data_IF_014141222067
#
_entry.id   IF_014141222067
#
_cell.length_a   1.000
_cell.length_b   1.000
_cell.length_c   1.000
_cell.angle_alpha   90.00
_cell.angle_beta   90.00
_cell.angle_gamma   90.00
#
_symmetry.space_group_name_H-M   'P 1'
#
loop_
_entity.id
_entity.type
_entity.pdbx_description
1 polymer ?
#
# COMPACT_ATOMS: atom_id res chain seq x y z
N UNK A 1 -19.73 36.69 -21.86
CA UNK A 1 -18.95 36.11 -21.01
C UNK A 1 -19.02 34.62 -20.65
N UNK A 2 -18.53 33.67 -21.26
CA UNK A 2 -17.95 32.58 -21.06
C UNK A 2 -16.65 32.52 -20.31
N UNK A 3 -16.96 32.37 -19.09
CA UNK A 3 -15.96 32.01 -18.20
C UNK A 3 -15.30 30.84 -18.10
N UNK A 4 -14.36 30.84 -19.06
CA UNK A 4 -13.50 29.56 -19.51
C UNK A 4 -12.90 29.04 -18.31
N UNK A 5 -13.71 27.96 -17.55
CA UNK A 5 -13.38 27.17 -16.63
C UNK A 5 -12.44 26.32 -17.23
N UNK A 6 -10.92 27.54 -17.11
CA UNK A 6 -9.48 26.52 -17.46
C UNK A 6 -9.21 25.90 -16.21
N UNK A 7 -9.39 24.68 -16.27
CA UNK A 7 -9.36 23.05 -15.22
C UNK A 7 -7.69 23.60 -15.30
N UNK A 8 -6.96 24.47 -14.21
CA UNK A 8 -5.53 24.25 -13.80
C UNK A 8 -5.40 22.66 -13.89
N UNK A 9 -4.07 22.37 -15.01
CA UNK A 9 -3.30 21.25 -14.83
C UNK A 9 -2.47 20.93 -13.47
N UNK A 10 -2.17 21.88 -13.11
CA UNK A 10 -1.41 21.61 -11.73
C UNK A 10 -2.03 21.42 -10.35
N UNK A 11 -3.09 21.61 -10.55
CA UNK A 11 -4.33 21.36 -9.38
C UNK A 11 -5.06 19.77 -9.53
N UNK A 12 -5.18 19.17 -8.41
CA UNK A 12 -6.20 18.20 -7.86
C UNK A 12 -6.85 18.14 -7.23
N UNK A 13 -8.02 17.78 -6.63
CA UNK A 13 -9.06 17.42 -5.77
C UNK A 13 -8.82 16.35 -5.08
N UNK A 14 -8.33 16.68 -3.62
CA UNK A 14 -7.68 15.83 -2.17
C UNK A 14 -9.24 15.34 -1.78
N UNK A 15 -9.82 14.30 -1.61
CA UNK A 15 -10.88 14.44 -0.98
C UNK A 15 -10.75 13.70 0.81
N UNK A 16 -9.26 13.49 1.55
CA UNK A 16 -9.46 13.85 2.64
C UNK A 16 -9.59 15.19 3.62
N UNK A 17 -9.41 16.27 2.63
CA UNK A 17 -9.11 17.88 3.17
C UNK A 17 -10.51 18.53 2.60
N UNK A 18 -10.88 17.85 1.61
CA UNK A 18 -12.20 18.26 0.60
C UNK A 18 -11.55 19.76 -0.36
N UNK A 19 -10.67 19.54 -0.30
CA UNK A 19 -9.73 20.81 -1.40
C UNK A 19 -9.12 20.32 -2.31
N UNK A 20 -8.73 21.29 -3.17
CA UNK A 20 -7.73 21.45 -4.51
C UNK A 20 -6.89 21.93 -3.80
N UNK A 21 -5.64 20.77 -3.96
CA UNK A 21 -3.95 21.08 -3.78
C UNK A 21 -3.46 20.64 -4.84
N UNK A 22 -1.70 21.44 -5.12
CA UNK A 22 -0.91 20.60 -6.36
C UNK A 22 -0.69 19.19 -6.35
N UNK A 23 -0.79 19.00 -7.68
CA UNK A 23 -0.74 17.43 -8.44
C UNK A 23 -0.20 16.42 -7.65
N UNK A 24 1.85 17.59 -7.25
CA UNK A 24 2.83 16.89 -7.28
C UNK A 24 2.99 16.84 -5.24
N UNK A 25 1.66 17.47 -5.01
CA UNK A 25 1.67 16.76 -3.59
C UNK A 25 1.68 15.67 -3.13
N UNK A 26 2.71 15.06 -2.01
CA UNK A 26 3.10 13.75 -1.67
C UNK A 26 1.37 13.03 -1.43
N UNK A 27 0.40 13.39 -1.75
CA UNK A 27 -0.85 12.42 -0.91
C UNK A 27 -1.06 11.44 -2.37
N UNK A 28 -1.33 12.56 -3.81
CA UNK A 28 -1.52 11.81 -5.13
C UNK A 28 -0.40 10.86 -5.36
N UNK A 29 1.19 10.69 -4.57
CA UNK A 29 1.94 9.93 -4.85
C UNK A 29 1.41 8.58 -3.79
N UNK A 30 0.91 8.70 -2.81
CA UNK A 30 0.93 8.03 -1.67
C UNK A 30 -0.06 7.05 -2.14
N UNK A 31 -1.67 8.05 -2.94
CA UNK A 31 -2.66 7.00 -3.46
C UNK A 31 -2.23 6.12 -4.68
N UNK A 32 -1.84 6.96 -5.57
CA UNK A 32 -1.18 5.65 -6.61
C UNK A 32 -0.43 4.87 -6.64
N UNK A 33 0.52 4.88 -5.31
CA UNK A 33 1.62 3.55 -5.23
C UNK A 33 0.16 3.00 -4.33
N UNK A 34 -0.51 3.41 -3.63
CA UNK A 34 -1.47 1.74 -3.18
C UNK A 34 -2.67 1.44 -3.70
N UNK A 35 -2.82 1.76 -4.63
CA UNK A 35 -3.49 1.23 -6.59
C UNK A 35 -2.78 0.44 -6.93
N UNK A 36 -1.23 1.36 -7.05
CA UNK A 36 -0.57 -0.22 -7.64
C UNK A 36 -0.40 -1.17 -6.97
N UNK A 37 -0.37 -0.66 -5.52
CA UNK A 37 0.17 -2.47 -5.01
C UNK A 37 -1.06 -3.23 -4.87
N UNK A 38 -2.54 -2.82 -5.01
CA UNK A 38 -3.68 -3.92 -5.00
C UNK A 38 -3.27 -4.15 -6.40
N UNK A 39 -3.44 -3.82 -7.31
CA UNK A 39 -3.90 -3.89 -8.61
C UNK A 39 -2.94 -4.89 -8.81
N UNK A 40 -1.20 -4.99 -8.26
CA UNK A 40 -0.47 -6.16 -8.66
C UNK A 40 -0.52 -7.16 -7.54
N UNK A 41 -1.29 -6.94 -6.58
CA UNK A 41 -2.14 -7.99 -5.84
C UNK A 41 -2.96 -9.10 -6.01
N UNK A 42 -4.08 -7.98 -7.19
CA UNK A 42 -4.94 -8.17 -8.25
C UNK A 42 -4.79 -9.79 -9.04
N UNK A 43 -3.53 -9.04 -9.44
CA UNK A 43 -2.46 -9.77 -10.60
C UNK A 43 -2.25 -10.98 -10.36
N UNK A 44 -1.45 -11.49 -9.16
CA UNK A 44 -0.90 -12.61 -7.82
C UNK A 44 -2.47 -12.96 -7.93
N UNK A 45 -3.59 -12.69 -7.66
CA UNK A 45 -4.77 -13.73 -7.56
C UNK A 45 -4.70 -14.21 -8.87
N UNK A 46 -4.76 -13.33 -9.96
CA UNK A 46 -4.65 -13.89 -11.28
C UNK A 46 -4.01 -15.12 -11.43
N UNK A 47 -2.90 -15.57 -11.00
CA UNK A 47 -1.90 -16.47 -11.24
C UNK A 47 -2.48 -17.84 -10.57
N UNK A 48 -3.65 -18.05 -9.75
CA UNK A 48 -4.41 -19.48 -9.37
C UNK A 48 -3.97 -20.24 -8.03
N UNK A 49 -2.65 -19.14 -7.43
CA UNK A 49 -1.84 -20.13 -6.44
C UNK A 49 -2.31 -19.02 -5.30
N UNK A 50 -2.32 -20.09 -4.02
CA UNK A 50 -2.20 -19.20 -2.88
C UNK A 50 -3.80 -18.23 -2.28
N UNK A 51 -4.95 -18.34 -3.34
CA UNK A 51 -6.03 -17.78 -3.39
C UNK A 51 -6.35 -17.21 -2.63
N UNK A 52 -6.60 -17.52 -1.35
CA UNK A 52 -7.36 -17.03 0.01
C UNK A 52 -6.11 -16.18 0.89
N UNK A 53 -5.11 -16.54 0.77
CA UNK A 53 -3.85 -15.74 1.91
C UNK A 53 -4.04 -14.42 0.14
N UNK A 54 -4.02 -14.62 0.01
CA UNK A 54 -3.66 -13.02 -1.25
C UNK A 54 -4.89 -12.33 -1.15
N UNK A 55 -5.70 -12.93 -1.30
CA UNK A 55 -7.32 -12.31 -0.97
C UNK A 55 -7.12 -11.49 0.37
N UNK A 56 -6.80 -12.42 1.54
CA UNK A 56 -6.92 -11.82 2.99
C UNK A 56 -5.78 -10.13 2.72
N UNK A 57 -4.48 -10.69 2.02
CA UNK A 57 -3.57 -9.25 2.14
C UNK A 57 -4.23 -8.45 1.53
N UNK A 58 -4.88 -8.53 -0.20
CA UNK A 58 -5.44 -7.19 -0.55
C UNK A 58 -6.54 -6.34 0.74
N UNK A 59 -7.58 -7.02 1.33
CA UNK A 59 -8.45 -7.10 2.17
C UNK A 59 -7.70 -5.79 3.36
N UNK A 60 -6.45 -6.50 3.96
CA UNK A 60 -5.69 -6.11 4.81
C UNK A 60 -4.94 -4.40 4.67
N UNK A 61 -4.77 -5.04 3.62
CA UNK A 61 -4.24 -3.01 2.49
C UNK A 61 -5.77 -2.36 2.29
N UNK A 62 -6.49 -2.91 1.28
CA UNK A 62 -7.57 -1.87 1.77
C UNK A 62 -7.78 -1.26 2.62
N UNK A 63 -8.47 -2.11 3.69
CA UNK A 63 -9.01 -1.70 5.20
C UNK A 63 -7.90 -0.63 5.67
N UNK A 64 -5.99 -0.68 5.70
CA UNK A 64 -5.80 0.39 6.09
C UNK A 64 -5.54 1.26 5.21
N UNK A 65 -5.60 1.45 3.52
CA UNK A 65 -5.85 2.40 2.83
C UNK A 65 -7.05 3.55 3.15
N UNK A 66 -7.99 2.59 3.75
CA UNK A 66 -9.28 3.13 3.88
C UNK A 66 -9.28 3.91 5.68
N UNK A 67 -7.84 3.93 6.40
CA UNK A 67 -8.12 4.13 7.62
C UNK A 67 -7.75 5.66 7.84
N UNK A 68 -7.30 6.17 6.65
CA UNK A 68 -7.12 7.87 6.03
C UNK A 68 -8.15 8.64 6.37
N UNK A 69 -9.13 7.82 5.54
CA UNK A 69 -10.79 8.61 5.34
C UNK A 69 -11.72 7.85 6.49
N UNK A 70 -11.64 7.16 6.96
CA UNK A 70 -12.30 6.33 8.12
C UNK A 70 -11.09 5.99 9.35
N UNK A 71 -10.88 6.94 10.25
CA UNK A 71 -10.57 6.55 11.61
C UNK A 71 -10.30 5.02 12.57
N UNK A 72 -12.07 4.86 12.39
CA UNK A 72 -13.07 3.97 12.61
C UNK A 72 -12.28 2.48 11.94
N UNK A 73 -11.95 2.50 10.52
CA UNK A 73 -11.42 1.36 9.95
C UNK A 73 -9.86 0.71 10.27
N UNK A 74 -9.97 -0.13 11.11
CA UNK A 74 -9.01 -0.98 11.93
C UNK A 74 -9.18 -2.92 11.42
N UNK A 75 -7.84 -3.11 11.03
CA UNK A 75 -7.74 -4.49 10.92
C UNK A 75 -8.24 -5.67 12.15
N UNK A 76 -8.83 -6.81 12.27
CA UNK A 76 -9.53 -7.54 13.27
C UNK A 76 -8.20 -7.41 14.10
N UNK A 77 -8.28 -8.27 15.22
CA UNK A 77 -6.95 -8.80 16.16
C UNK A 77 -6.33 -9.84 16.12
N UNK A 78 -7.00 -10.80 14.83
CA UNK A 78 -6.47 -12.23 14.39
C UNK A 78 -4.97 -11.53 13.14
N UNK A 79 -5.76 -10.55 12.84
CA UNK A 79 -5.22 -10.30 11.39
C UNK A 79 -3.75 -9.22 11.86
N UNK A 80 -3.70 -8.39 12.97
CA UNK A 80 -2.72 -7.62 13.45
C UNK A 80 -2.10 -8.35 14.18
N UNK A 81 -2.18 -9.57 15.02
CA UNK A 81 -1.36 -10.66 15.36
C UNK A 81 -0.85 -11.29 14.45
N UNK A 82 -1.08 -11.33 12.98
CA UNK A 82 -0.78 -12.44 12.26
C UNK A 82 0.81 -11.45 11.72
N UNK A 83 0.28 -10.40 11.79
CA UNK A 83 1.01 -9.28 11.10
C UNK A 83 2.42 -8.75 12.12
N UNK A 84 2.29 -9.01 13.27
CA UNK A 84 3.37 -8.95 13.99
C UNK A 84 4.37 -9.92 14.41
N UNK A 85 3.96 -11.02 13.66
CA UNK A 85 4.97 -12.27 13.15
C UNK A 85 5.73 -12.20 12.19
N UNK A 86 5.67 -11.41 11.54
CA UNK A 86 6.32 -11.11 10.04
C UNK A 86 8.01 -10.11 11.11
N UNK A 87 9.00 -10.99 10.52
CA UNK A 87 10.35 -10.06 9.96
C UNK A 87 10.78 -10.53 9.07
N UNK A 88 11.83 -9.54 8.90
CA UNK A 88 12.20 -9.02 7.44
C UNK A 88 13.65 -10.37 7.41
N UNK A 89 13.09 -11.21 5.87
CA UNK A 89 14.10 -12.57 5.76
C UNK A 89 14.89 -12.02 4.39
N UNK A 90 16.55 -12.44 4.64
CA UNK A 90 16.78 -12.21 3.28
C UNK A 90 16.27 -13.02 2.06
N UNK A 91 16.56 -12.28 1.25
CA UNK A 91 15.87 -12.66 -0.34
C UNK A 91 17.12 -12.79 -2.07
N UNK A 92 17.58 -13.68 -2.25
CA UNK A 92 18.33 -13.49 -3.33
C UNK A 92 17.02 -13.19 -4.89
N UNK A 93 16.78 -12.13 -4.82
CA UNK A 93 15.80 -11.48 -6.19
C UNK A 93 16.40 -12.16 -7.34
N UNK A 94 17.26 -12.27 -7.17
CA UNK A 94 17.56 -12.23 -8.89
C UNK A 94 17.37 -13.77 -9.38
N UNK A 95 17.75 -14.85 -8.15
CA UNK A 95 17.76 -16.31 -8.11
C UNK A 95 16.26 -16.56 -8.52
N UNK A 96 15.14 -15.94 -7.18
CA UNK A 96 13.93 -15.79 -7.53
C UNK A 96 13.22 -15.57 -8.82
N UNK A 97 13.05 -14.28 -9.27
CA UNK A 97 13.10 -14.09 -10.72
C UNK A 97 13.33 -14.76 -11.93
N UNK A 98 14.85 -15.02 -11.22
CA UNK A 98 15.04 -16.18 -13.11
C UNK A 98 14.38 -17.77 -12.66
N UNK A 99 13.90 -17.97 -11.96
CA UNK A 99 12.48 -19.00 -11.86
C UNK A 99 11.52 -18.54 -12.49
N UNK A 100 10.94 -17.15 -12.91
CA UNK A 100 10.14 -16.69 -13.53
C UNK A 100 8.48 -16.96 -12.71
N UNK A 101 8.09 -17.31 -11.23
CA UNK A 101 7.44 -17.33 -10.63
C UNK A 101 6.53 -15.81 -10.52
N UNK A 102 5.65 -15.64 -11.76
CA UNK A 102 5.04 -14.66 -11.71
C UNK A 102 4.21 -13.94 -10.41
N UNK A 103 3.28 -14.86 -9.42
CA UNK A 103 2.89 -15.30 -8.46
C UNK A 103 3.78 -13.54 -7.46
N UNK A 104 4.87 -14.55 -7.52
CA UNK A 104 6.19 -14.01 -6.51
C UNK A 104 6.71 -12.63 -6.42
N UNK A 105 6.90 -12.51 -8.04
CA UNK A 105 6.83 -10.91 -8.75
C UNK A 105 6.02 -10.30 -8.22
N UNK A 106 4.68 -9.92 -8.48
CA UNK A 106 3.49 -9.15 -8.37
C UNK A 106 3.33 -9.44 -6.66
N UNK A 107 3.88 -10.02 -6.06
CA UNK A 107 3.95 -9.86 -4.37
C UNK A 107 4.88 -8.75 -4.12
N UNK A 108 6.43 -9.31 -4.57
CA UNK A 108 7.23 -8.49 -4.51
C UNK A 108 7.35 -6.99 -5.18
N UNK A 109 6.71 -7.08 -6.47
CA UNK A 109 6.08 -5.28 -6.91
C UNK A 109 5.46 -4.79 -5.73
N UNK A 110 4.12 -5.56 -5.45
CA UNK A 110 3.22 -4.73 -4.58
C UNK A 110 3.71 -4.18 -3.15
N UNK A 111 5.16 -5.58 -2.09
CA UNK A 111 5.52 -5.09 -1.47
C UNK A 111 6.37 -3.87 -1.46
N UNK A 112 7.05 -3.13 -2.98
CA UNK A 112 8.08 -2.38 -2.96
C UNK A 112 6.84 -0.84 -3.17
N UNK A 113 6.04 -1.25 -4.13
CA UNK A 113 4.74 0.23 -3.94
C UNK A 113 4.05 0.16 -2.49
N UNK A 114 3.86 -0.55 -1.64
CA UNK A 114 3.28 -0.16 -0.37
C UNK A 114 4.74 0.70 0.64
N UNK A 115 5.65 0.13 0.28
CA UNK A 115 7.37 0.64 0.83
C UNK A 115 7.14 2.31 0.43
N UNK A 116 7.09 2.32 -0.64
CA UNK A 116 7.01 4.09 -1.27
C UNK A 116 5.34 5.17 -0.63
N UNK A 117 4.40 4.30 -0.77
CA UNK A 117 3.93 4.68 -0.20
C UNK A 117 3.44 5.13 0.99
N UNK A 118 3.99 4.60 1.81
CA UNK A 118 4.74 4.65 3.33
C UNK A 118 5.60 5.95 3.57
N UNK A 119 7.16 5.97 2.21
CA UNK A 119 7.73 7.51 2.63
C UNK A 119 6.94 8.08 2.20
N UNK A 120 5.93 8.39 1.34
CA UNK A 120 4.90 9.68 0.98
C UNK A 120 4.30 9.87 2.09
N UNK A 121 3.59 8.40 3.03
CA UNK A 121 2.74 9.25 3.85
C UNK A 121 3.34 10.28 5.14
N UNK A 122 4.37 9.17 5.28
CA UNK A 122 5.29 10.01 6.56
C UNK A 122 5.43 11.75 5.99
N UNK A 123 6.23 11.58 4.74
CA UNK A 123 5.79 13.25 4.36
C UNK A 123 4.89 13.89 4.24
N UNK A 124 3.87 12.86 3.66
CA UNK A 124 2.58 14.16 4.30
C UNK A 124 2.33 14.08 5.70
N UNK A 125 2.75 13.44 6.62
CA UNK A 125 2.39 13.59 8.02
C UNK A 125 3.55 14.92 8.18
N UNK A 126 4.15 15.58 7.47
CA UNK A 126 4.71 16.93 7.95
C UNK A 126 4.00 17.91 7.87
N UNK A 127 2.55 18.03 7.07
CA UNK A 127 2.06 18.69 7.10
C UNK A 127 0.64 18.78 7.37
N UNK A 128 0.48 20.05 8.39
CA UNK A 128 -0.26 20.00 9.64
C UNK A 128 -1.49 20.09 9.05
N UNK A 129 -2.25 20.17 7.52
CA UNK A 129 -3.68 19.79 7.20
C UNK A 129 -3.59 18.44 7.15
N UNK A 130 -2.35 17.43 6.99
CA UNK A 130 -3.01 15.96 6.86
C UNK A 130 -2.63 15.36 7.85
N UNK A 131 -1.45 15.93 9.00
CA UNK A 131 -1.17 14.95 10.31
C UNK A 131 -2.02 14.48 10.89
N UNK A 132 -3.15 15.09 11.12
CA UNK A 132 -4.57 14.76 12.08
C UNK A 132 -5.37 13.35 11.05
N UNK A 133 -4.86 12.78 10.04
CA UNK A 133 -5.39 12.18 9.56
C UNK A 133 -4.38 10.49 9.50
N UNK A 134 -3.06 10.75 9.69
CA UNK A 134 -2.48 9.88 9.80
C UNK A 134 -1.76 9.46 10.57
N UNK A 135 -2.22 8.32 11.40
CA UNK A 135 -1.93 7.97 12.68
C UNK A 135 -1.02 6.98 12.88
N UNK A 136 -0.32 6.82 13.82
CA UNK A 136 1.05 5.92 13.91
C UNK A 136 0.33 4.37 13.59
N UNK A 137 -0.66 3.78 13.52
CA UNK A 137 -1.16 2.61 13.30
C UNK A 137 -0.77 2.47 12.03
N UNK A 138 -1.37 3.52 11.19
CA UNK A 138 -1.46 3.32 9.53
C UNK A 138 -0.51 2.89 9.45
N UNK A 139 1.08 3.72 9.53
CA UNK A 139 2.14 3.78 9.55
C UNK A 139 2.76 2.17 9.96
N UNK A 140 2.46 2.02 11.00
CA UNK A 140 2.52 1.07 11.92
C UNK A 140 2.44 -0.35 10.83
N UNK A 141 1.00 -0.71 10.15
CA UNK A 141 0.49 -1.91 10.47
C UNK A 141 0.98 -1.89 8.33
N UNK A 142 0.88 -0.75 7.75
CA UNK A 142 1.39 -0.99 6.48
C UNK A 142 2.67 -1.27 6.73
N UNK A 143 3.84 -0.88 7.35
CA UNK A 143 4.78 -1.48 7.20
C UNK A 143 5.43 -2.96 7.68
N UNK A 144 4.35 -3.52 8.85
CA UNK A 144 3.93 -4.72 8.77
C UNK A 144 3.51 -5.64 7.84
N UNK A 145 2.22 -5.30 7.02
CA UNK A 145 1.54 -5.56 5.85
C UNK A 145 2.91 -5.49 4.58
N UNK A 146 3.74 -4.66 4.25
CA UNK A 146 4.82 -4.50 3.61
C UNK A 146 5.49 -5.83 3.73
N UNK A 147 6.09 -6.14 4.98
CA UNK A 147 7.30 -7.06 5.17
C UNK A 147 6.20 -8.61 5.23
N UNK A 148 4.81 -8.77 5.07
CA UNK A 148 4.47 -9.53 5.59
C UNK A 148 4.17 -10.38 3.91
N UNK A 149 3.80 -9.48 3.04
CA UNK A 149 3.35 -9.61 1.43
C UNK A 149 4.96 -9.85 1.03
N UNK A 150 6.09 -9.53 1.53
CA UNK A 150 7.27 -10.04 1.14
C UNK A 150 7.39 -11.20 1.01
N UNK A 151 7.21 -11.83 2.74
CA UNK A 151 7.53 -13.29 3.12
C UNK A 151 6.83 -14.07 2.43
N UNK A 152 5.54 -13.61 2.03
CA UNK A 152 4.39 -14.37 1.40
C UNK A 152 4.61 -14.72 0.14
N UNK A 153 5.54 -13.45 -0.87
CA UNK A 153 6.45 -13.50 -2.05
C UNK A 153 7.26 -15.09 -1.95
N UNK A 154 8.08 -14.88 -1.01
CA UNK A 154 9.47 -15.69 -1.06
C UNK A 154 8.96 -17.04 -1.15
N UNK A 155 7.82 -17.37 -0.23
CA UNK A 155 7.12 -18.45 -0.07
C UNK A 155 8.07 -19.10 1.42
N UNK A 156 7.65 -19.94 2.21
CA UNK A 156 8.54 -20.94 3.31
C UNK A 156 9.34 -21.37 2.73
N UNK A 157 10.93 -20.62 2.70
CA UNK A 157 11.45 -20.66 1.82
C UNK A 157 12.60 -21.38 4.07
N UNK A 158 12.35 -22.74 3.90
CA UNK A 158 13.00 -23.23 4.74
C UNK A 158 14.35 -22.94 4.68
N UNK A 159 15.11 -22.51 5.51
CA UNK A 159 16.82 -22.50 5.32
C UNK A 159 16.77 -23.70 6.19
#
# INVERSE_FOLDING_TARGET
MESDEEENPEMAYCEIIDTEIPRDHPYFMYDAEIKLAEAEMGLSIGEGVRLQATRELLDMLDTLYNLIKDPDSKLPDVQRKALNHADEVWLDLKEKMSQGDKRSAHLLSSHAHITLAISYLITMRKDEKFSKFIPDYLIKYLGKLSTFVYREAIGHVML
#
